data_IF_639713514405
#
_entry.id   IF_639713514405
#
_cell.length_a   1.000
_cell.length_b   1.000
_cell.length_c   1.000
_cell.angle_alpha   90.00
_cell.angle_beta   90.00
_cell.angle_gamma   90.00
#
_symmetry.space_group_name_H-M   'P 1'
#
loop_
_entity.id
_entity.type
_entity.pdbx_description
1 polymer ?
#
# COMPACT_ATOMS: atom_id res chain seq x y z
N UNK A 1 21.21 -5.67 -0.07
CA UNK A 1 20.65 -6.72 -0.52
C UNK A 1 21.01 -8.49 -0.27
N UNK A 2 22.61 -8.49 -0.47
CA UNK A 2 23.53 -9.36 0.23
C UNK A 2 23.61 -10.12 1.18
N UNK A 3 23.61 -9.26 2.37
CA UNK A 3 23.63 -9.27 3.47
C UNK A 3 22.13 -9.68 4.41
N UNK A 4 21.04 -9.41 3.49
CA UNK A 4 19.81 -9.58 3.87
C UNK A 4 18.85 -11.29 3.61
N UNK A 5 18.04 -11.42 4.32
CA UNK A 5 17.47 -13.16 3.76
C UNK A 5 16.61 -12.79 2.78
N UNK A 6 16.46 -12.20 1.81
CA UNK A 6 15.39 -11.80 1.03
C UNK A 6 15.63 -12.80 -0.23
N UNK A 7 14.48 -13.38 -0.78
CA UNK A 7 14.45 -14.55 -1.35
C UNK A 7 14.34 -15.91 -1.02
N UNK A 8 13.85 -16.38 0.89
CA UNK A 8 14.01 -17.38 1.11
C UNK A 8 12.65 -18.08 0.97
N UNK A 9 12.91 -19.13 0.45
CA UNK A 9 11.50 -19.51 0.44
C UNK A 9 11.20 -20.75 1.36
N UNK A 10 9.33 -20.18 1.68
CA UNK A 10 9.32 -21.05 3.02
C UNK A 10 7.72 -22.20 2.58
N UNK A 11 8.16 -23.15 3.23
CA UNK A 11 6.64 -24.23 2.53
C UNK A 11 6.42 -24.87 4.34
N UNK A 12 5.28 -25.08 4.03
CA UNK A 12 4.60 -25.36 5.39
C UNK A 12 3.13 -26.20 5.55
N UNK A 13 3.14 -27.27 5.95
CA UNK A 13 1.52 -28.00 5.54
C UNK A 13 0.69 -27.89 7.08
N UNK A 14 0.93 -26.52 7.49
CA UNK A 14 0.46 -26.08 8.63
C UNK A 14 0.24 -24.39 8.56
N UNK A 15 -0.80 -23.75 8.72
CA UNK A 15 -1.08 -22.46 9.01
C UNK A 15 0.15 -21.68 9.50
N UNK A 16 1.16 -20.64 9.06
CA UNK A 16 1.94 -19.93 9.38
C UNK A 16 1.64 -18.63 9.35
N UNK A 17 2.57 -18.04 9.94
CA UNK A 17 2.53 -16.32 9.86
C UNK A 17 3.71 -16.08 9.03
N UNK A 18 4.66 -15.65 8.47
CA UNK A 18 5.78 -14.67 8.66
C UNK A 18 6.01 -13.43 8.72
N UNK A 19 6.70 -12.88 9.04
CA UNK A 19 7.26 -11.52 9.18
C UNK A 19 8.70 -11.31 8.97
N UNK A 20 8.53 -10.37 8.35
CA UNK A 20 9.99 -9.75 7.98
C UNK A 20 10.10 -8.19 8.59
N UNK A 21 11.37 -8.06 9.35
CA UNK A 21 11.56 -6.89 10.23
C UNK A 21 13.68 -6.88 9.87
N UNK A 22 14.01 -5.68 9.23
CA UNK A 22 14.99 -5.24 9.55
C UNK A 22 14.87 -3.83 10.40
N UNK A 23 15.74 -3.88 11.12
CA UNK A 23 16.36 -3.16 12.64
C UNK A 23 17.27 -2.11 12.15
N UNK A 24 17.32 -0.78 12.88
CA UNK A 24 18.16 0.41 12.69
C UNK A 24 18.28 0.59 10.87
N UNK A 25 17.39 0.28 10.43
CA UNK A 25 17.85 0.44 8.98
C UNK A 25 18.13 2.25 8.69
N UNK A 26 19.36 2.71 8.02
CA UNK A 26 19.60 4.07 8.26
C UNK A 26 19.32 4.91 6.84
N UNK A 27 18.51 6.04 7.55
CA UNK A 27 17.97 6.89 6.30
C UNK A 27 19.31 7.94 6.06
N UNK A 28 20.05 7.29 5.63
CA UNK A 28 20.99 8.27 4.94
C UNK A 28 20.67 9.49 3.61
N UNK A 29 21.32 10.72 3.98
CA UNK A 29 21.79 11.24 4.63
C UNK A 29 21.47 11.55 5.94
N UNK A 30 19.90 11.78 6.85
CA UNK A 30 19.70 12.77 7.70
C UNK A 30 19.82 11.70 8.99
N UNK A 31 20.37 10.63 8.95
CA UNK A 31 20.87 9.95 10.02
C UNK A 31 19.43 9.28 10.97
N UNK A 32 18.70 8.90 10.45
CA UNK A 32 17.56 8.29 11.88
C UNK A 32 17.61 7.23 11.35
N UNK A 33 17.05 6.38 12.16
CA UNK A 33 17.36 4.63 12.25
C UNK A 33 16.40 4.11 12.82
N UNK A 34 15.37 3.29 11.86
CA UNK A 34 14.40 2.99 12.63
C UNK A 34 14.08 1.38 12.23
N UNK A 35 13.00 0.62 12.89
CA UNK A 35 12.12 -0.86 12.73
C UNK A 35 12.15 -0.12 11.21
N UNK A 36 11.71 -1.27 10.36
CA UNK A 36 10.84 -1.00 8.74
C UNK A 36 9.98 -3.10 9.31
N UNK A 37 8.79 -3.24 9.21
CA UNK A 37 9.02 -4.78 8.84
C UNK A 37 7.46 -4.65 8.58
N UNK A 38 6.72 -6.03 8.40
CA UNK A 38 5.31 -6.32 7.69
C UNK A 38 5.16 -8.30 8.20
N UNK A 39 4.00 -8.38 7.96
CA UNK A 39 3.45 -9.73 7.88
C UNK A 39 4.04 -10.30 6.20
N UNK A 40 4.21 -10.51 5.66
CA UNK A 40 4.80 -11.78 4.25
C UNK A 40 2.87 -12.23 3.99
N UNK A 41 2.49 -11.96 2.61
CA UNK A 41 1.59 -12.92 2.37
C UNK A 41 2.21 -14.00 1.84
N UNK A 42 1.17 -15.55 1.50
CA UNK A 42 2.14 -16.94 0.80
C UNK A 42 1.98 -16.52 -0.77
N UNK A 43 2.39 -17.05 -1.38
CA UNK A 43 2.28 -16.58 -2.89
C UNK A 43 0.79 -17.46 -3.06
N UNK A 44 0.36 -18.58 -2.56
CA UNK A 44 -1.15 -18.84 -2.69
C UNK A 44 -1.94 -18.91 -1.86
N UNK A 45 -3.05 -18.59 -1.86
CA UNK A 45 -4.28 -18.80 -0.26
C UNK A 45 -4.63 -20.36 0.08
N UNK A 46 -5.25 -20.47 1.05
CA UNK A 46 -5.53 -21.80 1.22
C UNK A 46 -6.39 -22.54 0.60
N UNK A 47 -6.94 -21.83 -0.28
CA UNK A 47 -8.21 -22.54 -1.08
C UNK A 47 -7.11 -22.20 -2.70
N UNK A 48 -6.04 -22.10 -2.81
CA UNK A 48 -4.56 -22.21 -4.04
C UNK A 48 -5.26 -21.26 -4.66
N UNK A 49 -6.13 -20.37 -4.46
CA UNK A 49 -6.17 -18.73 -5.34
C UNK A 49 -4.61 -18.10 -5.42
N UNK A 50 -4.02 -17.44 -5.77
CA UNK A 50 -2.99 -16.41 -6.37
C UNK A 50 -3.21 -14.95 -5.05
N UNK A 51 -2.39 -14.83 -4.23
CA UNK A 51 -2.24 -13.76 -3.48
C UNK A 51 -1.85 -12.37 -4.62
N UNK A 52 -0.87 -12.91 -4.50
CA UNK A 52 0.80 -12.34 -4.94
C UNK A 52 -0.22 -11.44 -6.64
N UNK A 53 0.68 -11.10 -7.49
CA UNK A 53 -0.35 -10.69 -8.71
C UNK A 53 1.00 -9.96 -9.52
N UNK A 54 0.48 -9.47 -10.94
CA UNK A 54 1.15 -8.74 -12.20
C UNK A 54 1.28 -7.58 -11.61
N UNK A 55 0.21 -7.17 -10.92
CA UNK A 55 0.36 -5.20 -11.15
C UNK A 55 0.25 -4.66 -9.72
N UNK A 56 1.07 -3.75 -9.54
CA UNK A 56 0.99 -2.98 -8.24
C UNK A 56 0.94 -1.39 -8.95
N UNK A 57 0.34 -0.93 -7.70
CA UNK A 57 0.55 0.48 -7.89
C UNK A 57 1.21 1.18 -6.53
N UNK A 58 2.12 2.32 -6.64
CA UNK A 58 3.41 2.47 -4.88
C UNK A 58 2.80 4.22 -4.97
N UNK A 59 2.45 4.11 -4.15
CA UNK A 59 1.88 5.66 -3.36
C UNK A 59 3.13 6.21 -2.77
N UNK A 60 3.74 7.14 -3.16
CA UNK A 60 4.71 7.79 -2.56
C UNK A 60 4.21 8.57 -0.77
N UNK A 61 5.09 7.83 -0.40
CA UNK A 61 4.37 8.70 0.98
C UNK A 61 5.39 10.25 1.57
N UNK A 62 5.78 10.12 2.35
CA UNK A 62 6.18 11.56 3.12
C UNK A 62 7.53 11.32 3.51
N UNK A 63 8.64 10.16 3.13
CA UNK A 63 9.93 10.64 3.07
C UNK A 63 10.43 12.01 2.78
N UNK A 64 11.45 12.35 3.18
CA UNK A 64 12.52 13.61 2.07
C UNK A 64 13.96 13.30 3.01
N UNK A 65 14.76 12.86 2.02
CA UNK A 65 16.03 12.71 2.53
C UNK A 65 16.83 14.09 2.51
N UNK A 66 16.40 14.57 1.33
CA UNK A 66 17.09 15.93 0.78
C UNK A 66 16.57 17.49 1.79
N UNK A 67 17.19 18.16 1.82
CA UNK A 67 17.26 19.50 2.24
C UNK A 67 16.15 20.34 1.68
N UNK A 68 15.48 19.75 0.61
CA UNK A 68 14.57 20.59 -0.51
C UNK A 68 13.38 20.22 -0.25
N UNK A 69 12.29 20.93 -0.39
CA UNK A 69 10.88 20.38 -0.72
C UNK A 69 10.82 19.48 -1.32
N UNK A 70 10.22 18.17 -1.50
CA UNK A 70 10.10 17.57 -2.65
C UNK A 70 8.90 17.49 -3.53
N UNK A 71 9.45 17.77 -4.62
CA UNK A 71 8.57 17.88 -6.20
C UNK A 71 8.89 16.70 -6.62
N UNK A 72 7.57 16.19 -7.48
CA UNK A 72 7.50 15.11 -8.64
C UNK A 72 9.10 14.94 -9.46
N UNK A 73 9.76 14.19 -9.65
CA UNK A 73 11.55 13.87 -10.19
C UNK A 73 12.01 14.07 -9.38
N UNK A 74 11.81 14.41 -7.83
CA UNK A 74 12.89 14.47 -6.88
C UNK A 74 13.14 13.16 -6.26
N UNK A 75 14.49 12.50 -5.73
CA UNK A 75 14.47 11.69 -4.94
C UNK A 75 14.50 11.78 -3.66
N UNK A 76 13.21 10.87 -3.66
CA UNK A 76 12.75 11.17 -1.73
C UNK A 76 13.46 10.51 -0.90
N UNK A 77 14.42 9.43 -1.23
CA UNK A 77 14.61 8.30 -0.63
C UNK A 77 13.67 6.88 -0.51
N UNK A 78 13.01 7.10 -0.91
CA UNK A 78 11.88 5.94 -0.38
C UNK A 78 11.99 5.09 -1.75
N UNK A 79 12.10 3.72 -1.65
CA UNK A 79 12.45 2.41 -2.33
C UNK A 79 11.41 1.30 -2.24
N UNK A 80 11.27 0.67 -3.20
CA UNK A 80 10.72 -0.55 -3.61
C UNK A 80 11.10 -1.85 -3.75
N UNK A 81 11.03 -2.53 -3.17
CA UNK A 81 11.86 -3.67 -3.55
C UNK A 81 11.15 -5.19 -4.40
N UNK A 82 11.06 -5.04 -5.38
CA UNK A 82 10.66 -6.14 -6.35
C UNK A 82 11.43 -7.57 -6.69
N UNK A 83 10.12 -8.64 -5.83
CA UNK A 83 10.76 -10.10 -6.02
C UNK A 83 10.02 -10.92 -6.94
N UNK A 84 11.04 -11.70 -7.33
CA UNK A 84 10.66 -12.53 -8.49
C UNK A 84 9.81 -14.31 -7.66
N UNK A 85 8.87 -14.07 -8.19
CA UNK A 85 8.26 -15.62 -7.80
C UNK A 85 8.28 -16.70 -8.62
N UNK A 86 9.23 -16.35 -9.82
CA UNK A 86 9.46 -17.52 -11.11
C UNK A 86 10.36 -17.17 -11.65
N UNK A 87 11.26 -17.67 -12.23
CA UNK A 87 11.95 -17.70 -13.18
C UNK A 87 12.15 -16.57 -14.48
N UNK A 88 13.14 -16.37 -14.74
CA UNK A 88 12.87 -15.27 -16.24
C UNK A 88 12.04 -14.02 -15.57
N UNK A 89 11.36 -13.71 -14.92
CA UNK A 89 10.31 -12.46 -14.75
C UNK A 89 10.92 -11.31 -14.97
N UNK A 90 10.44 -10.73 -16.47
CA UNK A 90 10.39 -9.25 -16.34
C UNK A 90 9.52 -7.94 -15.81
N UNK A 91 10.04 -7.30 -15.22
CA UNK A 91 9.54 -6.28 -14.21
C UNK A 91 9.61 -4.62 -15.25
N UNK A 92 8.54 -4.04 -15.55
CA UNK A 92 8.23 -3.18 -16.17
C UNK A 92 7.52 -2.07 -15.31
N UNK A 93 8.67 -0.57 -14.85
CA UNK A 93 8.11 0.63 -14.27
C UNK A 93 7.99 1.58 -15.76
N UNK A 94 6.23 1.92 -15.44
CA UNK A 94 5.63 2.95 -15.40
C UNK A 94 5.23 2.36 -17.13
N UNK A 95 5.28 1.59 -17.36
CA UNK A 95 5.47 0.50 -19.37
C UNK A 95 6.96 0.32 -19.59
N UNK A 96 7.68 0.48 -18.66
CA UNK A 96 8.81 0.38 -19.28
C UNK A 96 9.94 -0.19 -18.86
N UNK A 97 10.74 -1.20 -19.81
CA UNK A 97 11.24 -2.90 -19.04
C UNK A 97 12.53 -2.24 -18.36
N UNK A 98 12.67 -2.96 -17.36
CA UNK A 98 13.41 -2.35 -16.23
C UNK A 98 14.73 -3.61 -15.52
N UNK A 99 13.87 -4.43 -15.24
CA UNK A 99 14.81 -5.37 -15.41
C UNK A 99 14.35 -6.67 -15.48
N UNK A 100 15.15 -8.14 -15.73
CA UNK A 100 14.97 -9.42 -15.96
C UNK A 100 15.48 -10.13 -14.41
N UNK A 101 14.61 -10.45 -13.92
CA UNK A 101 15.05 -11.64 -12.35
C UNK A 101 15.14 -13.25 -12.99
N UNK A 102 16.41 -13.59 -13.04
CA UNK A 102 16.74 -15.03 -13.84
C UNK A 102 16.29 -15.81 -12.62
N UNK A 103 16.12 -15.91 -11.35
CA UNK A 103 15.72 -17.00 -10.29
C UNK A 103 14.46 -16.10 -9.20
N UNK A 104 13.38 -17.40 -9.36
CA UNK A 104 12.83 -16.77 -8.16
C UNK A 104 13.52 -16.91 -6.69
N UNK A 105 13.11 -15.31 -5.90
CA UNK A 105 13.51 -14.88 -4.92
C UNK A 105 14.37 -13.95 -5.23
N UNK A 106 14.93 -13.78 -6.46
CA UNK A 106 16.14 -12.49 -6.83
C UNK A 106 15.51 -11.16 -6.61
N UNK A 107 15.62 -10.70 -6.15
CA UNK A 107 14.83 -8.68 -6.23
C UNK A 107 15.88 -7.62 -7.19
N UNK A 108 14.92 -7.13 -7.19
CA UNK A 108 15.19 -5.69 -7.68
C UNK A 108 14.87 -4.38 -6.71
N UNK A 109 15.49 -3.58 -6.70
CA UNK A 109 14.85 -2.49 -5.96
C UNK A 109 14.95 -0.88 -7.03
N UNK A 110 13.62 -0.25 -6.24
CA UNK A 110 13.77 0.99 -6.89
C UNK A 110 13.37 2.18 -6.38
N UNK A 111 13.77 3.34 -6.70
CA UNK A 111 13.67 4.76 -5.72
C UNK A 111 12.19 5.00 -6.42
N UNK A 112 11.49 5.94 -5.54
CA UNK A 112 10.54 6.91 -6.27
C UNK A 112 10.71 7.60 -6.33
N UNK A 113 10.64 8.69 -7.58
CA UNK A 113 10.84 9.89 -7.79
C UNK A 113 9.16 10.60 -7.82
N UNK A 114 8.10 10.14 -8.33
CA UNK A 114 6.60 10.89 -8.03
C UNK A 114 5.79 10.03 -7.71
N UNK A 115 4.78 10.82 -7.21
CA UNK A 115 3.34 10.83 -6.10
C UNK A 115 2.75 9.15 -6.25
N UNK A 116 2.87 8.70 -7.51
CA UNK A 116 2.79 7.50 -7.94
C UNK A 116 3.58 6.74 -8.89
N UNK A 117 3.77 5.20 -8.67
CA UNK A 117 4.57 4.50 -9.83
C UNK A 117 3.58 3.35 -10.16
N UNK A 118 3.54 2.49 -11.92
CA UNK A 118 2.89 1.63 -11.56
C UNK A 118 3.95 0.81 -11.96
N UNK A 119 3.88 -0.49 -11.47
CA UNK A 119 4.96 -1.25 -11.75
C UNK A 119 4.46 -3.04 -11.72
N UNK A 120 4.88 -3.57 -12.67
CA UNK A 120 4.36 -4.92 -13.67
C UNK A 120 5.49 -6.05 -13.77
N UNK A 121 4.75 -7.20 -13.24
CA UNK A 121 5.47 -8.26 -13.97
C UNK A 121 5.00 -8.89 -14.96
N UNK A 122 5.61 -9.32 -15.94
CA UNK A 122 5.18 -10.95 -16.57
C UNK A 122 4.68 -11.99 -16.35
N UNK A 123 5.50 -12.05 -15.24
CA UNK A 123 4.88 -13.03 -14.07
C UNK A 123 4.70 -12.84 -12.87
N UNK A 124 3.73 -13.53 -11.81
CA UNK A 124 3.70 -12.75 -10.49
C UNK A 124 5.05 -12.36 -9.74
N UNK A 125 4.84 -11.22 -8.88
CA UNK A 125 5.70 -10.60 -8.59
C UNK A 125 5.39 -10.05 -6.64
N UNK A 126 6.44 -10.04 -6.19
CA UNK A 126 6.13 -9.56 -4.92
C UNK A 126 6.69 -8.00 -4.43
N UNK A 127 5.90 -6.91 -3.97
CA UNK A 127 6.24 -5.71 -3.91
C UNK A 127 6.25 -5.49 -2.35
N UNK A 128 7.52 -5.11 -1.64
CA UNK A 128 7.56 -4.37 -0.62
C UNK A 128 8.56 -2.70 -1.13
N UNK A 129 7.72 -2.09 -0.15
CA UNK A 129 7.50 -0.88 -0.40
C UNK A 129 8.02 -0.13 1.16
N UNK A 130 9.07 0.69 1.24
CA UNK A 130 9.81 1.17 2.32
C UNK A 130 9.76 2.52 1.88
N UNK A 131 8.56 3.25 3.14
CA UNK A 131 8.79 4.58 3.33
C UNK A 131 8.14 5.04 4.42
N UNK A 132 7.25 6.32 4.08
CA UNK A 132 7.46 6.54 6.16
C UNK A 132 7.27 8.41 6.06
N UNK A 133 8.03 9.17 7.28
CA UNK A 133 7.62 10.61 6.91
C UNK A 133 9.24 10.69 7.71
N UNK A 134 9.81 11.92 6.77
CA UNK A 134 10.83 12.65 6.69
C UNK A 134 11.41 11.59 7.13
N UNK A 135 12.84 11.16 8.04
CA UNK A 135 13.89 10.56 7.57
C UNK A 135 12.96 9.28 8.70
N UNK A 136 11.99 8.73 8.91
CA UNK A 136 11.59 7.96 9.85
C UNK A 136 11.03 6.73 9.00
N UNK A 137 11.46 5.78 8.66
CA UNK A 137 11.44 4.57 7.72
C UNK A 137 10.32 3.87 8.34
N UNK A 138 9.16 3.25 7.64
CA UNK A 138 8.49 2.06 7.78
C UNK A 138 8.38 1.68 6.65
N UNK A 139 8.07 -0.16 6.81
CA UNK A 139 7.97 -1.07 5.34
C UNK A 139 6.61 -2.03 5.45
N UNK A 140 5.79 -1.77 4.03
CA UNK A 140 4.74 -2.59 3.91
C UNK A 140 4.58 -3.39 3.09
N UNK A 141 4.22 -4.43 2.69
CA UNK A 141 3.76 -5.66 1.70
C UNK A 141 2.95 -4.92 0.90
N UNK A 142 3.23 -4.80 -0.07
CA UNK A 142 1.64 -3.87 -0.93
C UNK A 142 0.87 -4.99 -1.30
N UNK A 143 -0.21 -4.57 -1.65
CA UNK A 143 -1.17 -5.67 -2.49
C UNK A 143 -1.04 -5.18 -3.69
N UNK A 144 -1.56 -6.52 -4.52
CA UNK A 144 -2.01 -6.10 -5.94
C UNK A 144 -3.27 -5.80 -6.44
N UNK A 145 -3.50 -4.75 -7.58
CA UNK A 145 -4.32 -4.68 -7.83
C UNK A 145 -4.70 -5.02 -9.10
N UNK A 146 -4.48 -6.64 -9.24
CA UNK A 146 -5.07 -7.30 -9.86
C UNK A 146 -6.42 -7.87 -9.45
N UNK A 147 -7.03 -8.41 -10.21
CA UNK A 147 -8.64 -8.42 -9.94
C UNK A 147 -9.28 -6.80 -9.20
N UNK A 148 -10.61 -7.97 -8.02
CA UNK A 148 -10.94 -7.50 -7.16
C UNK A 148 -10.61 -7.08 -6.18
N UNK A 149 -9.13 -6.50 -5.42
CA UNK A 149 -8.37 -6.32 -4.63
C UNK A 149 -8.69 -5.00 -4.02
N UNK A 150 -8.53 -5.01 -2.28
CA UNK A 150 -8.83 -3.59 -1.79
C UNK A 150 -10.33 -3.95 -0.82
N UNK A 151 -10.95 -2.56 -0.18
CA UNK A 151 -11.93 -2.95 0.50
C UNK A 151 -13.19 -2.42 0.10
N UNK A 152 -14.39 -2.27 0.62
CA UNK A 152 -15.01 -1.25 0.13
C UNK A 152 -15.43 -0.20 1.29
N UNK A 153 -14.73 -0.75 2.41
CA UNK A 153 -14.83 0.13 3.78
C UNK A 153 -13.24 -0.25 4.69
N UNK A 154 -12.86 0.84 4.65
CA UNK A 154 -11.72 0.53 6.07
C UNK A 154 -11.98 1.22 7.09
N UNK A 155 -11.58 0.52 8.56
CA UNK A 155 -12.06 1.22 9.86
C UNK A 155 -10.15 1.26 10.49
N UNK A 156 -9.73 2.85 10.89
CA UNK A 156 -8.94 2.93 11.32
C UNK A 156 -8.46 4.20 12.95
N UNK A 157 -7.67 3.81 13.05
CA UNK A 157 -7.53 4.97 14.39
C UNK A 157 -6.30 5.44 14.46
N UNK A 158 -6.50 7.46 14.30
CA UNK A 158 -5.02 7.98 14.87
C UNK A 158 -4.80 7.62 16.56
N UNK A 159 -3.55 7.37 16.66
CA UNK A 159 -3.00 7.38 18.00
C UNK A 159 -2.46 7.83 18.64
N UNK A 160 -1.40 8.71 17.57
CA UNK A 160 -0.91 10.33 18.37
C UNK A 160 -1.61 11.25 17.53
N UNK A 161 -1.41 12.33 18.46
CA UNK A 161 -1.52 14.15 17.78
C UNK A 161 -0.49 14.44 16.75
N UNK A 162 0.78 13.43 15.99
CA UNK A 162 1.85 13.77 15.11
C UNK A 162 0.84 13.58 13.52
N UNK A 163 1.37 14.07 12.58
CA UNK A 163 1.37 13.71 11.37
C UNK A 163 0.90 12.64 11.14
N UNK A 164 -0.56 12.69 10.19
CA UNK A 164 -1.35 11.54 9.86
C UNK A 164 -1.96 11.94 8.49
N UNK A 165 -0.96 10.63 7.35
CA UNK A 165 -1.37 10.94 6.23
C UNK A 165 -2.06 9.35 5.42
N UNK A 166 -2.70 9.61 4.75
CA UNK A 166 -3.49 8.64 3.90
C UNK A 166 -3.26 8.40 2.30
N UNK A 167 -2.64 6.98 1.90
CA UNK A 167 -2.05 6.54 0.35
C UNK A 167 -3.70 6.56 0.22
N UNK A 168 -4.35 6.99 -0.60
CA UNK A 168 -5.86 6.24 -0.96
C UNK A 168 -5.54 5.87 -2.91
N UNK A 169 -6.26 4.85 -3.47
CA UNK A 169 -6.41 4.47 -4.84
C UNK A 169 -7.33 3.62 -4.80
N UNK A 170 -7.97 4.03 -6.06
CA UNK A 170 -9.17 3.52 -6.61
C UNK A 170 -9.10 3.10 -8.06
N UNK A 171 -10.32 3.24 -8.88
CA UNK A 171 -10.42 3.36 -10.20
C UNK A 171 -11.26 4.68 -11.01
N UNK A 172 -10.51 4.93 -11.75
CA UNK A 172 -10.81 6.48 -11.83
C UNK A 172 -12.54 6.61 -11.72
N UNK A 173 -13.66 5.82 -12.18
CA UNK A 173 -14.85 5.57 -12.52
C UNK A 173 -15.52 6.58 -10.48
N UNK A 174 -14.33 6.05 -9.50
CA UNK A 174 -15.08 5.54 -8.24
C UNK A 174 -14.51 6.58 -7.75
N UNK A 175 -13.68 7.33 -8.34
CA UNK A 175 -12.73 8.59 -7.36
C UNK A 175 -14.03 9.32 -6.25
N UNK A 176 -15.64 9.56 -6.65
CA UNK A 176 -16.29 10.45 -6.74
C UNK A 176 -17.18 9.94 -5.75
N UNK A 177 -16.97 8.52 -5.01
CA UNK A 177 -17.90 7.55 -4.23
C UNK A 177 -17.46 7.35 -2.82
N UNK A 178 -16.17 8.45 -2.27
CA UNK A 178 -15.82 8.48 -0.91
C UNK A 178 -16.36 9.20 0.32
N UNK A 179 -16.63 8.13 1.33
CA UNK A 179 -17.19 9.23 2.40
C UNK A 179 -16.56 8.54 3.35
N UNK A 180 -16.03 9.66 4.17
CA UNK A 180 -15.68 9.20 5.71
C UNK A 180 -16.24 9.19 6.97
N UNK A 181 -16.61 8.27 7.72
CA UNK A 181 -17.70 8.50 8.90
C UNK A 181 -17.17 8.45 10.19
N UNK A 182 -17.71 8.97 10.82
CA UNK A 182 -16.92 9.51 12.14
C UNK A 182 -17.99 9.09 13.40
N UNK A 183 -17.48 8.80 14.58
CA UNK A 183 -17.96 8.34 15.69
C UNK A 183 -19.43 9.06 15.83
N UNK A 184 -19.26 10.54 15.62
CA UNK A 184 -20.16 11.48 16.58
C UNK A 184 -21.63 11.28 15.33
N UNK A 185 -21.05 10.46 14.28
CA UNK A 185 -22.53 10.50 13.17
C UNK A 185 -22.19 11.32 11.99
N UNK A 186 -21.32 12.09 12.18
CA UNK A 186 -20.66 13.07 11.09
C UNK A 186 -20.26 12.79 9.95
N UNK A 187 -20.10 12.75 8.64
CA UNK A 187 -19.37 12.43 7.66
C UNK A 187 -19.12 13.46 6.61
N UNK A 188 -17.94 13.24 5.91
CA UNK A 188 -17.57 14.06 5.05
C UNK A 188 -17.00 13.40 3.92
N UNK A 189 -17.65 13.97 2.85
CA UNK A 189 -17.27 13.24 1.66
C UNK A 189 -15.59 13.83 0.94
N UNK A 190 -14.53 13.01 0.47
CA UNK A 190 -13.33 12.84 0.17
C UNK A 190 -13.88 13.20 -1.31
N UNK A 191 -13.44 14.86 -1.72
CA UNK A 191 -14.05 15.13 -3.33
C UNK A 191 -13.14 14.52 -4.05
N UNK A 192 -13.48 14.14 -5.45
CA UNK A 192 -12.87 13.51 -6.24
C UNK A 192 -11.66 14.22 -7.08
N UNK A 193 -12.00 15.64 -6.83
CA UNK A 193 -10.30 16.45 -7.36
C UNK A 193 -9.48 16.07 -6.40
N UNK A 194 -9.52 15.72 -5.40
CA UNK A 194 -8.40 15.05 -4.87
C UNK A 194 -7.29 14.27 -5.35
N UNK A 195 -8.16 13.38 -6.12
CA UNK A 195 -7.21 12.69 -6.62
C UNK A 195 -6.44 12.93 -8.14
N UNK A 196 -5.55 12.38 -8.62
CA UNK A 196 -5.05 12.16 -9.80
C UNK A 196 -5.07 11.07 -10.47
N UNK A 197 -4.90 10.49 -11.73
CA UNK A 197 -4.48 9.61 -12.53
C UNK A 197 -2.98 8.79 -12.40
N UNK A 198 -3.29 7.55 -11.84
CA UNK A 198 -1.92 6.94 -12.17
C UNK A 198 -1.21 6.68 -13.81
N UNK A 199 -1.00 7.52 -14.18
CA UNK A 199 -0.30 6.94 -15.90
C UNK A 199 -1.38 6.66 -16.34
N UNK A 200 -1.61 5.50 -17.48
CA UNK A 200 -2.30 5.28 -18.42
C UNK A 200 -3.80 3.62 -17.71
N UNK A 201 -3.59 3.46 -16.40
CA UNK A 201 -3.43 2.76 -15.94
C UNK A 201 -5.54 2.18 -15.80
N UNK A 202 -6.02 3.30 -15.55
CA UNK A 202 -7.26 3.67 -15.06
C UNK A 202 -7.55 3.75 -13.79
N UNK A 203 -6.51 3.87 -12.95
CA UNK A 203 -6.79 4.22 -11.69
C UNK A 203 -5.84 5.43 -11.51
N UNK A 204 -6.40 5.94 -9.75
CA UNK A 204 -6.39 7.42 -9.80
C UNK A 204 -5.66 6.84 -8.27
N UNK A 205 -4.83 7.94 -7.95
CA UNK A 205 -4.77 8.07 -6.40
C UNK A 205 -4.84 9.34 -5.73
N UNK A 206 -4.80 9.49 -4.32
CA UNK A 206 -4.72 11.00 -3.83
C UNK A 206 -3.31 11.61 -3.81
N UNK A 207 -3.66 12.82 -4.73
CA UNK A 207 -2.40 13.95 -4.86
C UNK A 207 -2.05 14.26 -3.59
N UNK A 208 -0.79 14.42 -3.95
CA UNK A 208 0.45 14.35 -2.55
C UNK A 208 -0.08 15.68 -1.89
N UNK A 209 -0.13 16.63 -2.25
CA UNK A 209 -0.95 17.88 -1.66
C UNK A 209 -2.38 17.48 -0.56
N UNK A 210 -2.71 16.38 -1.04
CA UNK A 210 -4.19 16.27 -0.31
C UNK A 210 -4.36 15.09 0.45
N UNK A 211 -2.74 14.58 0.73
CA UNK A 211 -2.45 13.50 1.62
C UNK A 211 -3.02 13.49 3.11
N UNK A 212 -2.79 14.66 3.81
CA UNK A 212 -2.52 15.36 4.87
C UNK A 212 -4.27 15.56 5.73
N UNK A 213 -4.46 14.60 6.58
CA UNK A 213 -5.55 14.89 7.41
C UNK A 213 -4.90 15.26 9.04
N UNK A 214 -5.64 16.46 8.65
CA UNK A 214 -5.96 16.97 10.10
C UNK A 214 -6.50 16.53 11.55
N UNK A 215 -5.75 16.59 12.63
CA UNK A 215 -6.35 16.39 13.94
C UNK A 215 -7.78 16.85 14.26
N UNK A 216 -8.86 16.59 13.60
CA UNK A 216 -10.31 17.18 13.04
C UNK A 216 -11.37 16.27 13.07
N UNK A 217 -12.67 16.12 13.39
CA UNK A 217 -13.75 15.59 11.75
C UNK A 217 -13.99 16.76 10.97
N UNK A 218 -14.98 16.26 10.02
CA UNK A 218 -14.95 17.59 8.53
C UNK A 218 -13.98 17.36 7.89
N UNK A 219 -13.32 16.64 7.43
CA UNK A 219 -11.99 15.72 6.56
C UNK A 219 -11.02 15.89 7.18
N UNK A 220 -11.10 15.59 8.38
CA UNK A 220 -9.29 15.46 9.25
C UNK A 220 -9.50 14.07 9.55
N UNK A 221 -9.01 13.29 10.66
CA UNK A 221 -8.85 12.18 11.30
C UNK A 221 -8.30 12.59 12.95
N UNK A 222 -9.71 12.54 13.67
CA UNK A 222 -9.48 12.99 15.07
C UNK A 222 -8.81 11.42 15.90
N UNK A 223 -7.85 12.33 16.69
CA UNK A 223 -7.49 11.57 17.58
C UNK A 223 -8.39 10.56 18.27
N UNK A 224 -8.03 9.05 18.75
CA UNK A 224 -8.28 7.83 19.77
C UNK A 224 -9.99 8.07 19.56
N UNK A 225 -10.33 8.14 18.04
CA UNK A 225 -11.16 7.98 17.44
C UNK A 225 -11.42 6.68 16.33
N UNK A 226 -12.48 6.12 16.20
CA UNK A 226 -12.33 5.25 14.94
C UNK A 226 -12.94 6.30 13.78
N UNK A 227 -12.51 6.28 13.00
CA UNK A 227 -12.52 6.73 11.61
C UNK A 227 -12.49 5.96 10.77
N UNK A 228 -14.39 5.73 9.81
CA UNK A 228 -14.05 4.93 8.46
C UNK A 228 -14.61 5.26 7.18
N UNK A 229 -13.96 4.59 6.61
CA UNK A 229 -13.80 5.23 4.90
C UNK A 229 -14.47 4.36 4.11
N UNK A 230 -15.51 4.66 3.47
CA UNK A 230 -16.31 3.83 2.51
C UNK A 230 -16.19 4.66 1.03
N UNK A 231 -16.09 3.74 -0.07
CA UNK A 231 -16.37 3.66 -1.08
C UNK A 231 -17.44 2.84 -1.75
N UNK A 232 -18.27 3.79 -2.16
CA UNK A 232 -20.09 2.86 -2.46
C UNK A 232 -19.57 2.25 -4.09
N UNK A 233 -18.92 2.62 -5.28
CA UNK A 233 -18.40 2.33 -6.36
C UNK A 233 -17.69 1.25 -6.67
N UNK A 234 -16.63 1.02 -5.97
CA UNK A 234 -15.82 0.11 -6.04
C UNK A 234 -14.95 -0.23 -4.78
N UNK A 235 -13.76 -0.86 -4.66
CA UNK A 235 -13.05 -1.30 -3.86
C UNK A 235 -12.05 -0.40 -4.18
N UNK A 236 -11.36 -0.41 -2.54
CA UNK A 236 -9.89 0.98 -2.88
C UNK A 236 -9.27 0.31 -2.14
N UNK A 237 -7.78 0.77 -2.15
CA UNK A 237 -6.41 0.38 -1.45
C UNK A 237 -5.99 1.55 -0.21
N UNK A 238 -6.09 1.12 0.70
CA UNK A 238 -5.47 2.50 2.02
C UNK A 238 -4.52 1.90 2.76
N UNK A 239 -3.15 2.87 2.60
CA UNK A 239 -2.12 2.91 3.26
C UNK A 239 -2.80 4.02 4.28
N UNK A 240 -1.97 3.96 5.18
CA UNK A 240 -1.71 4.80 6.38
C UNK A 240 -0.02 5.36 6.92
N UNK A 241 0.22 6.35 7.13
CA UNK A 241 1.66 6.65 7.65
C UNK A 241 1.13 7.69 9.04
N UNK A 242 1.43 7.27 10.35
CA UNK A 242 1.28 8.42 11.00
C UNK A 242 2.58 8.36 11.87
N UNK A 243 3.59 9.55 12.55
CA UNK A 243 4.40 9.87 12.95
C UNK A 243 5.11 11.32 12.95
N UNK A 244 6.26 11.49 13.42
CA UNK A 244 6.93 12.96 13.25
C UNK A 244 8.46 12.60 12.51
N UNK A 245 8.95 13.79 12.64
CA UNK A 245 10.16 13.56 11.36
C UNK A 245 11.43 13.27 11.81
N UNK A 246 11.16 12.95 13.54
CA UNK A 246 12.28 12.75 14.29
C UNK A 246 11.87 11.50 15.58
N UNK A 247 10.64 10.92 15.24
CA UNK A 247 9.76 10.29 16.89
C UNK A 247 9.55 8.78 16.43
N UNK A 248 9.75 8.38 15.08
CA UNK A 248 9.39 7.09 14.68
C UNK A 248 8.35 7.54 13.22
N UNK A 249 7.78 6.28 13.07
CA UNK A 249 6.98 6.40 11.67
C UNK A 249 5.80 4.74 11.91
N UNK A 250 5.07 4.98 11.69
CA UNK A 250 3.94 3.75 11.82
C UNK A 250 3.04 3.99 9.85
N UNK A 251 3.52 2.56 9.52
CA UNK A 251 3.16 2.80 8.23
C UNK A 251 2.88 0.90 8.19
N UNK A 252 1.48 1.29 7.06
CA UNK A 252 1.29 -0.22 6.64
C UNK A 252 -0.05 0.11 5.63
N UNK A 253 -0.59 -0.94 5.30
CA UNK A 253 -1.50 -1.02 4.20
C UNK A 253 -2.83 -1.69 5.25
N UNK A 254 -4.13 -1.45 4.82
CA UNK A 254 -5.37 -1.68 5.93
C UNK A 254 -5.90 -2.08 5.19
N UNK A 255 -6.27 -2.54 3.15
CA UNK A 255 -7.18 -3.23 2.64
C UNK A 255 -6.67 -4.14 1.96
N UNK A 256 -7.98 -4.94 2.22
CA UNK A 256 -7.76 -6.52 1.80
C UNK A 256 -6.32 -7.09 0.66
N UNK A 257 -6.19 -7.53 0.52
CA UNK A 257 -4.79 -8.12 -0.14
C UNK A 257 -5.37 -9.22 -0.99
N UNK A 258 -6.73 -9.58 -0.58
CA UNK A 258 -7.81 -10.54 -1.00
C UNK A 258 -8.70 -9.92 -2.43
N UNK A 259 -8.66 -10.66 -3.91
CA UNK A 259 -9.34 -10.36 -4.65
C UNK A 259 -11.10 -11.04 -3.97
N UNK A 260 -11.71 -10.03 -3.57
CA UNK A 260 -13.61 -9.70 -3.34
C UNK A 260 -14.39 -10.61 -4.30
N UNK A 261 -15.12 -11.61 -4.45
CA UNK A 261 -15.94 -12.14 -5.19
C UNK A 261 -17.07 -12.69 -4.62
N UNK A 262 -17.83 -11.55 -4.51
CA UNK A 262 -19.43 -11.63 -3.83
C UNK A 262 -19.52 -13.35 -4.06
N UNK A 263 -19.57 -13.93 -2.59
CA UNK A 263 -20.70 -15.41 -2.50
C UNK A 263 -21.87 -15.22 -2.66
N UNK A 264 -22.24 -15.29 -3.64
CA UNK A 264 -24.28 -15.26 -3.71
C UNK A 264 -24.35 -16.78 -3.38
N UNK A 265 -24.51 -16.85 -1.95
CA UNK A 265 -25.94 -17.84 -1.12
C UNK A 265 -27.20 -18.00 -1.76
N UNK A 266 -27.18 -18.96 -2.97
CA UNK A 266 -28.83 -18.82 -3.36
C UNK A 266 -29.34 -19.80 -2.50
N UNK A 267 -29.95 -19.21 -1.24
CA UNK A 267 -30.98 -19.55 -0.10
C UNK A 267 -32.29 -19.98 -1.47
N UNK A 268 -32.30 -21.67 -1.74
CA UNK A 268 -33.31 -21.64 -1.93
C UNK A 268 -34.41 -22.13 -1.07
N UNK A 269 -35.57 -21.43 -1.35
CA UNK A 269 -36.63 -21.78 -0.32
C UNK A 269 -36.98 -22.80 -0.79
N UNK A 270 -37.21 -23.89 -0.78
CA UNK A 270 -37.81 -25.29 -1.10
C UNK A 270 -39.31 -24.89 -0.23
N UNK A 271 -40.59 -24.84 -1.09
CA UNK A 271 -41.55 -25.49 -0.25
C UNK A 271 -41.53 -26.58 -0.20
N UNK A 272 -41.50 -27.01 0.32
CA UNK A 272 -42.82 -28.56 0.55
C UNK A 272 -43.92 -28.26 0.51
N UNK A 273 -44.47 -29.17 -0.20
CA UNK A 273 -45.76 -29.60 -1.00
C UNK A 273 -47.10 -29.11 0.45
#
# INVERSE_FOLDING_TARGET
AADHLGGTHIVSNKPIAVSIKDDSVWAEPKGCKDMIGDQTVPLRRADNRSIVGYEYIVMRGKINLTNDPLNDGDPSGERVFIMATQPNTEVFIDGVSYANLANPGQQVDFELLYNSTHIEGDKPIMVLHVSGFGCEFGGAVLPTIDGCTGSLEVSFTRSTDESFYLNIMTTDPAKNAFTMHYEDGSTFDIPGSWFEPVGATGFVCLKDANKLFVNATGGGVPQDQVVKITNSASVFHLGLIEGGSTTGCKYGYFSDYAESRGSVVVVETGSQS
#
